data_IF_520205714706
#
_entry.id   IF_520205714706
#
_cell.length_a   1.000
_cell.length_b   1.000
_cell.length_c   1.000
_cell.angle_alpha   90.00
_cell.angle_beta   90.00
_cell.angle_gamma   90.00
#
_symmetry.space_group_name_H-M   'P 1'
#
loop_
_entity.id
_entity.type
_entity.pdbx_description
1 polymer ?
#
# COMPACT_ATOMS: atom_id res chain seq x y z
N UNK A 1 22.62 -2.93 15.01
CA UNK A 1 21.50 -2.83 14.56
C UNK A 1 20.15 -3.12 14.62
N UNK A 2 19.07 -3.48 14.79
CA UNK A 2 18.63 -4.60 14.59
C UNK A 2 17.84 -4.69 13.03
N UNK A 3 17.10 -6.07 12.39
CA UNK A 3 16.95 -6.81 11.49
C UNK A 3 15.71 -5.86 10.59
N UNK A 4 15.20 -5.43 9.58
CA UNK A 4 14.59 -5.14 9.14
C UNK A 4 14.37 -3.48 8.59
N UNK A 5 14.05 -2.90 7.63
CA UNK A 5 14.02 -1.19 7.32
C UNK A 5 13.25 -0.57 8.34
N UNK A 6 13.31 0.52 8.42
CA UNK A 6 13.07 1.48 9.13
C UNK A 6 11.69 2.10 8.19
N UNK A 7 10.45 2.77 8.49
CA UNK A 7 9.64 3.22 7.42
C UNK A 7 10.18 4.65 6.78
N UNK A 8 10.06 4.98 5.65
CA UNK A 8 10.17 6.31 5.09
C UNK A 8 9.72 7.19 5.84
N UNK A 9 10.98 8.64 5.96
CA UNK A 9 9.89 9.81 6.87
C UNK A 9 8.92 10.26 5.50
N UNK A 10 7.94 10.83 5.89
CA UNK A 10 6.75 11.20 4.63
C UNK A 10 6.40 12.38 4.67
N UNK A 11 6.61 13.43 6.12
CA UNK A 11 6.02 14.30 6.80
C UNK A 11 7.89 15.11 7.31
N UNK A 12 7.79 16.44 6.91
CA UNK A 12 8.97 17.30 7.30
C UNK A 12 7.71 17.90 8.62
N UNK A 13 8.48 17.85 9.62
CA UNK A 13 8.14 18.11 10.91
C UNK A 13 9.20 19.14 11.74
N UNK A 14 8.84 19.87 12.41
CA UNK A 14 9.73 20.87 13.28
C UNK A 14 10.16 20.83 14.41
N UNK A 15 8.73 19.61 14.93
CA UNK A 15 8.99 19.35 16.42
C UNK A 15 8.66 17.73 16.26
N UNK A 16 9.50 16.82 17.05
CA UNK A 16 8.99 15.61 17.45
C UNK A 16 8.82 14.97 18.79
N UNK A 17 7.97 14.64 19.00
CA UNK A 17 7.32 13.80 20.32
C UNK A 17 7.86 12.36 20.05
N UNK A 18 9.11 12.57 20.97
CA UNK A 18 10.02 10.89 21.16
C UNK A 18 9.25 10.19 22.31
N UNK A 19 9.27 9.08 21.81
CA UNK A 19 8.97 7.69 22.96
C UNK A 19 10.67 6.49 22.95
N UNK A 20 11.53 7.00 22.07
CA UNK A 20 12.56 6.38 21.88
C UNK A 20 13.44 7.32 21.03
N UNK A 21 15.28 6.80 21.28
CA UNK A 21 16.15 7.68 20.49
C UNK A 21 17.41 6.76 19.69
N UNK A 22 16.94 5.66 20.30
CA UNK A 22 17.38 4.44 19.00
C UNK A 22 16.83 3.40 19.21
N UNK A 23 17.35 2.07 18.47
CA UNK A 23 16.56 0.70 18.11
C UNK A 23 16.51 -0.02 19.61
N UNK A 24 17.79 0.04 20.50
CA UNK A 24 18.03 -0.25 21.85
C UNK A 24 16.68 0.05 22.95
N UNK A 25 16.23 0.85 22.70
CA UNK A 25 15.14 1.79 23.71
C UNK A 25 13.59 0.34 23.35
N UNK A 26 13.64 -0.21 22.29
CA UNK A 26 12.85 -1.22 21.88
C UNK A 26 13.21 -2.13 22.09
N UNK A 27 11.37 -2.72 22.69
CA UNK A 27 11.97 -4.33 22.60
C UNK A 27 11.93 -5.09 21.30
N UNK A 28 12.36 -6.94 21.49
CA UNK A 28 12.40 -7.29 20.65
C UNK A 28 12.93 -7.24 19.18
N UNK A 29 12.57 -7.31 18.43
CA UNK A 29 12.63 -6.95 16.75
C UNK A 29 12.21 -5.33 16.35
N UNK A 30 11.39 -4.61 17.47
CA UNK A 30 11.22 -3.43 17.39
C UNK A 30 12.03 -2.17 17.04
N UNK A 31 11.72 -1.43 16.10
CA UNK A 31 12.57 0.02 15.76
C UNK A 31 12.39 0.49 16.38
N UNK A 32 13.76 1.61 16.37
CA UNK A 32 13.00 3.45 16.69
C UNK A 32 12.82 3.93 15.60
N UNK A 33 11.87 4.17 15.14
CA UNK A 33 10.95 4.65 14.13
C UNK A 33 10.80 5.94 14.28
N UNK A 34 11.03 7.31 13.15
CA UNK A 34 10.18 8.73 12.78
C UNK A 34 9.19 8.27 12.09
N UNK A 35 8.08 8.50 12.19
CA UNK A 35 6.69 8.73 11.73
C UNK A 35 5.40 9.73 11.78
N UNK A 36 5.42 10.20 10.93
CA UNK A 36 3.81 11.37 11.93
C UNK A 36 4.57 12.28 12.88
N UNK A 37 5.51 12.96 12.45
CA UNK A 37 6.56 13.32 13.56
C UNK A 37 6.51 12.90 15.11
N UNK A 38 6.34 11.65 15.11
CA UNK A 38 6.90 11.25 16.67
C UNK A 38 7.92 9.69 16.14
N UNK A 39 9.10 10.12 17.33
CA UNK A 39 9.84 9.05 17.34
C UNK A 39 9.09 7.64 18.01
N UNK A 40 9.25 6.38 18.03
CA UNK A 40 8.36 5.40 18.73
C UNK A 40 8.58 4.66 17.98
N UNK A 41 8.55 3.19 19.09
CA UNK A 41 8.98 1.71 18.25
C UNK A 41 7.98 1.17 17.63
N UNK A 42 8.11 0.65 16.49
CA UNK A 42 7.37 -0.09 15.40
C UNK A 42 8.10 -1.18 14.72
N UNK A 43 7.43 -2.03 14.57
CA UNK A 43 7.26 -3.37 13.64
C UNK A 43 7.91 -2.61 12.04
N UNK A 44 9.04 -3.14 11.93
CA UNK A 44 9.77 -2.98 10.56
C UNK A 44 8.99 -3.38 9.48
N UNK A 45 8.45 -4.40 9.71
CA UNK A 45 7.85 -5.03 8.63
C UNK A 45 6.13 -4.75 8.50
N UNK A 46 5.61 -3.71 9.33
CA UNK A 46 4.14 -3.29 9.06
C UNK A 46 4.37 -2.24 8.57
N UNK A 47 3.38 -1.68 7.49
CA UNK A 47 2.77 -0.60 7.18
C UNK A 47 2.26 0.55 8.33
N UNK A 48 2.84 1.42 8.65
CA UNK A 48 2.19 2.23 9.61
C UNK A 48 0.98 2.61 9.35
N UNK A 49 0.42 2.66 7.80
CA UNK A 49 -0.93 3.74 7.32
C UNK A 49 -2.29 2.59 7.18
N UNK A 50 -1.98 0.89 7.85
CA UNK A 50 -2.23 -0.21 7.46
C UNK A 50 -2.97 -0.61 8.85
N UNK A 51 -2.35 0.39 9.91
CA UNK A 51 -3.14 -0.09 11.09
C UNK A 51 -4.31 0.25 11.44
N UNK A 52 -4.76 -0.43 12.23
CA UNK A 52 -6.69 0.25 12.64
C UNK A 52 -5.67 1.17 14.12
N UNK A 53 -7.15 2.09 13.96
CA UNK A 53 -7.16 2.96 14.54
C UNK A 53 -7.53 2.86 15.87
N UNK A 54 -6.07 3.43 16.33
CA UNK A 54 -6.41 2.98 18.27
C UNK A 54 -6.54 3.93 19.45
N UNK A 55 -7.89 4.15 19.76
CA UNK A 55 -8.73 5.18 20.42
C UNK A 55 -7.61 5.34 21.60
N UNK A 56 -6.72 4.52 22.21
CA UNK A 56 -6.29 4.25 23.84
C UNK A 56 -7.51 4.32 24.73
N UNK A 57 -6.60 4.40 25.88
CA UNK A 57 -7.41 4.10 27.42
C UNK A 57 -7.63 5.39 28.48
N UNK A 58 -6.91 6.43 28.14
CA UNK A 58 -6.62 7.31 28.90
C UNK A 58 -8.14 8.31 28.49
N UNK A 59 -8.01 9.69 29.31
CA UNK A 59 -9.09 10.29 29.12
C UNK A 59 -9.24 11.81 29.12
N UNK A 60 -8.17 12.22 28.04
CA UNK A 60 -8.05 13.30 26.86
C UNK A 60 -8.39 13.42 25.65
N UNK A 61 -10.18 13.37 25.35
CA UNK A 61 -11.04 13.23 24.30
C UNK A 61 -10.07 14.55 22.90
N UNK A 62 -9.05 13.69 22.40
CA UNK A 62 -9.08 14.52 21.44
C UNK A 62 -9.37 13.86 19.58
N UNK A 63 -10.14 15.42 18.67
CA UNK A 63 -9.90 14.73 17.54
C UNK A 63 -8.73 14.67 16.76
N UNK A 64 -8.68 13.18 16.23
CA UNK A 64 -7.69 12.98 15.31
C UNK A 64 -8.12 12.30 14.07
N UNK A 65 -7.57 11.83 12.80
CA UNK A 65 -7.19 11.09 11.79
C UNK A 65 -6.83 10.19 11.79
N UNK A 66 -7.26 9.28 11.00
CA UNK A 66 -6.43 8.14 10.62
C UNK A 66 -6.58 7.54 9.40
N UNK A 67 -5.72 7.18 8.79
CA UNK A 67 -6.07 6.21 7.09
C UNK A 67 -6.82 4.99 7.34
N UNK A 68 -8.05 4.80 6.86
CA UNK A 68 -8.90 3.88 6.68
C UNK A 68 -7.99 3.10 5.32
N UNK A 69 -7.89 1.46 5.11
CA UNK A 69 -7.25 0.90 3.51
C UNK A 69 -8.12 0.54 3.20
N UNK A 70 -9.26 0.29 3.64
CA UNK A 70 -11.10 0.02 3.06
C UNK A 70 -11.11 0.95 2.33
N UNK A 71 -11.31 1.95 2.12
CA UNK A 71 -11.90 3.21 1.29
C UNK A 71 -11.19 4.40 1.16
N UNK A 72 -9.78 3.93 1.37
CA UNK A 72 -8.56 4.65 0.85
C UNK A 72 -8.59 6.33 1.15
N UNK A 73 -9.23 6.58 2.10
CA UNK A 73 -9.55 7.77 3.04
C UNK A 73 -8.71 8.00 4.48
N UNK A 74 -8.46 9.36 4.57
CA UNK A 74 -8.38 9.41 6.14
C UNK A 74 -9.54 10.07 5.97
N UNK A 75 -10.08 9.26 7.97
CA UNK A 75 -10.89 9.75 8.60
C UNK A 75 -10.79 9.77 9.86
N UNK A 76 -11.49 10.40 10.56
CA UNK A 76 -11.96 11.03 11.99
C UNK A 76 -12.00 10.02 12.70
N UNK A 77 -11.35 10.04 14.40
CA UNK A 77 -11.71 9.24 15.32
C UNK A 77 -11.43 10.09 16.45
N UNK A 78 -11.84 9.50 17.65
CA UNK A 78 -11.65 10.17 19.33
C UNK A 78 -11.07 9.47 19.65
N UNK A 79 -9.49 9.80 19.82
CA UNK A 79 -8.24 9.65 20.87
C UNK A 79 -8.65 9.88 21.92
N UNK A 80 -8.04 8.89 22.86
CA UNK A 80 -8.01 9.47 24.38
C UNK A 80 -6.76 9.88 24.74
N UNK A 81 -5.88 10.24 24.05
CA UNK A 81 -4.69 11.21 24.47
C UNK A 81 -3.44 10.40 25.22
N UNK A 82 -3.45 8.84 25.40
CA UNK A 82 -2.37 8.08 25.41
C UNK A 82 -2.58 7.09 24.47
N UNK A 83 -1.44 5.94 24.48
CA UNK A 83 -1.83 4.56 24.11
C UNK A 83 -2.26 4.51 22.61
N UNK A 84 -2.17 5.01 22.15
CA UNK A 84 -2.21 4.84 20.86
C UNK A 84 -1.60 4.37 19.80
N UNK A 85 -1.70 4.58 18.40
CA UNK A 85 -1.15 4.00 17.47
C UNK A 85 -0.58 4.86 16.78
N UNK A 86 0.62 5.02 15.54
CA UNK A 86 1.13 5.86 14.52
C UNK A 86 0.17 6.04 13.45
N UNK A 87 -1.04 5.29 13.52
CA UNK A 87 -2.31 5.61 12.30
C UNK A 87 -3.16 7.07 12.92
N UNK A 88 -2.00 7.80 13.55
CA UNK A 88 -3.20 9.20 14.54
C UNK A 88 -2.49 10.44 13.69
N UNK A 89 -3.08 11.17 12.88
CA UNK A 89 -2.72 12.22 12.81
C UNK A 89 -3.87 13.14 13.52
N UNK A 90 -2.63 14.84 13.69
CA UNK A 90 -3.14 15.75 13.90
C UNK A 90 -4.09 16.38 13.16
N UNK A 91 -3.95 16.16 11.59
CA UNK A 91 -4.89 17.07 10.43
C UNK A 91 -5.27 15.73 9.27
N UNK A 92 -6.34 15.90 8.73
CA UNK A 92 -6.74 15.50 7.63
C UNK A 92 -5.69 15.54 6.43
N UNK A 93 -5.00 16.74 6.07
CA UNK A 93 -3.49 16.87 5.25
C UNK A 93 -3.01 15.97 5.94
N UNK A 94 -2.21 15.99 6.84
CA UNK A 94 -1.21 15.28 7.18
C UNK A 94 -1.17 13.91 6.85
N UNK A 95 -2.47 13.01 7.03
CA UNK A 95 -2.71 11.92 7.12
C UNK A 95 -2.65 11.41 5.73
N UNK A 96 -3.14 12.29 4.67
CA UNK A 96 -2.92 12.53 3.11
C UNK A 96 -1.88 12.37 3.14
N UNK A 97 -0.58 13.08 3.18
CA UNK A 97 0.64 13.23 2.51
C UNK A 97 1.26 11.80 2.82
N UNK A 98 0.88 11.75 4.38
CA UNK A 98 1.75 10.54 5.34
C UNK A 98 1.37 9.04 4.29
N UNK A 99 0.07 8.85 3.82
CA UNK A 99 -0.79 7.63 3.36
C UNK A 99 -1.01 7.15 2.02
N UNK A 100 -1.63 8.24 1.64
CA UNK A 100 -2.49 8.39 0.47
C UNK A 100 -1.63 7.88 -0.89
N UNK A 101 -0.33 7.86 -0.55
CA UNK A 101 0.53 6.47 -1.75
C UNK A 101 0.38 5.30 -1.42
N UNK A 102 0.44 4.78 -0.25
CA UNK A 102 0.31 3.50 0.19
C UNK A 102 -0.92 2.44 -0.74
N UNK A 103 -1.40 3.12 -1.35
CA UNK A 103 -2.44 2.36 -2.22
C UNK A 103 -2.42 3.67 -4.02
N UNK A 104 -1.40 2.90 -4.77
CA UNK A 104 -1.15 3.68 -6.11
C UNK A 104 -2.61 3.59 -6.95
N UNK A 105 -2.16 4.31 -7.80
CA UNK A 105 -3.50 3.90 -8.93
C UNK A 105 -3.26 2.73 -10.18
N UNK A 106 -3.87 2.29 -10.59
CA UNK A 106 -3.23 0.91 -11.70
C UNK A 106 -3.41 -0.39 -10.83
N UNK A 107 -3.45 -1.29 -11.69
CA UNK A 107 -3.06 -2.87 -11.32
C UNK A 107 -1.98 -3.47 -11.14
N UNK A 108 -1.82 -4.65 -9.96
CA UNK A 108 -0.38 -5.54 -10.29
C UNK A 108 -0.79 -5.95 -11.31
N UNK A 109 0.78 -6.14 -12.57
CA UNK A 109 0.32 -7.22 -13.41
C UNK A 109 0.53 -8.56 -13.04
N UNK A 110 -0.58 -9.07 -13.39
CA UNK A 110 -0.63 -10.96 -13.67
C UNK A 110 1.03 -11.23 -14.28
N UNK A 111 1.90 -11.65 -13.36
CA UNK A 111 2.90 -11.99 -13.87
C UNK A 111 2.59 -13.83 -14.43
N UNK A 112 3.69 -13.84 -15.68
CA UNK A 112 4.61 -15.18 -15.82
C UNK A 112 5.60 -14.44 -16.52
N UNK A 113 6.71 -13.42 -16.05
CA UNK A 113 8.31 -13.61 -16.54
C UNK A 113 8.76 -14.95 -16.12
N UNK A 114 9.35 -15.56 -16.94
CA UNK A 114 10.05 -16.44 -17.03
C UNK A 114 11.61 -15.69 -16.95
N UNK A 115 12.38 -16.05 -16.03
CA UNK A 115 14.10 -15.93 -15.75
C UNK A 115 14.26 -14.26 -15.92
N UNK A 116 14.18 -13.84 -14.51
CA UNK A 116 15.16 -12.80 -13.99
C UNK A 116 15.08 -13.54 -12.10
N UNK A 117 16.16 -14.47 -12.34
CA UNK A 117 16.58 -14.88 -10.63
C UNK A 117 17.82 -13.89 -10.07
N UNK A 118 17.05 -12.71 -9.99
CA UNK A 118 17.19 -11.88 -8.79
C UNK A 118 16.55 -10.97 -8.41
N UNK A 119 16.19 -11.11 -6.98
CA UNK A 119 14.84 -10.10 -6.26
C UNK A 119 15.42 -8.89 -5.84
N UNK A 120 15.32 -7.96 -6.42
CA UNK A 120 15.30 -6.68 -6.36
C UNK A 120 14.34 -5.72 -5.36
N UNK A 121 14.87 -5.05 -4.71
CA UNK A 121 14.17 -3.68 -3.93
C UNK A 121 12.73 -4.69 -3.31
N UNK A 122 12.73 -5.42 -1.76
CA UNK A 122 11.26 -5.63 -1.40
C UNK A 122 10.60 -4.51 -0.86
N UNK A 123 9.41 -4.44 -0.68
CA UNK A 123 8.38 -3.25 -0.84
C UNK A 123 7.66 -3.71 0.47
N UNK A 124 6.88 -2.56 0.81
CA UNK A 124 5.75 -2.97 1.82
C UNK A 124 4.76 -2.47 1.31
N UNK A 125 4.12 -1.28 0.93
CA UNK A 125 3.57 -1.02 0.23
C UNK A 125 3.94 -0.31 -1.08
N UNK A 126 2.88 0.28 -2.09
CA UNK A 126 2.75 1.13 -3.33
C UNK A 126 4.05 2.08 -2.59
N UNK A 127 4.09 2.99 -1.53
CA UNK A 127 4.54 4.01 -1.13
C UNK A 127 5.91 3.90 -1.21
N UNK A 128 6.42 2.54 -1.14
CA UNK A 128 8.25 1.99 -1.08
C UNK A 128 8.85 2.26 -2.59
N UNK A 129 7.50 1.93 -2.98
CA UNK A 129 8.15 1.71 -4.61
C UNK A 129 8.31 3.49 -5.26
N UNK A 130 8.73 3.40 -6.18
CA UNK A 130 9.02 4.50 -6.99
C UNK A 130 8.12 5.09 -7.81
N UNK A 131 7.71 6.39 -8.11
CA UNK A 131 6.72 7.23 -8.97
C UNK A 131 5.57 6.02 -8.72
N UNK A 132 5.26 5.47 -9.81
CA UNK A 132 3.94 5.10 -10.27
C UNK A 132 3.89 3.73 -9.70
N UNK A 133 5.41 2.94 -9.57
CA UNK A 133 5.16 1.78 -9.20
C UNK A 133 4.54 1.30 -8.01
N UNK A 134 3.81 -0.02 -8.38
CA UNK A 134 3.04 -0.83 -6.99
C UNK A 134 4.01 -2.10 -6.49
N UNK A 135 3.86 -2.27 -4.95
CA UNK A 135 4.17 -3.11 -4.47
C UNK A 135 3.33 -4.24 -4.53
N UNK A 136 4.21 -5.18 -5.77
CA UNK A 136 2.85 -6.27 -6.20
C UNK A 136 3.63 -7.68 -5.56
N UNK A 137 2.29 -8.82 -5.25
CA UNK A 137 3.12 -9.93 -5.06
C UNK A 137 3.54 -10.75 -6.25
N UNK A 138 4.80 -11.53 -5.81
CA UNK A 138 5.80 -12.64 -6.98
C UNK A 138 5.77 -13.37 -6.12
N UNK A 139 6.83 -14.27 -6.90
CA UNK A 139 6.87 -15.48 -6.66
C UNK A 139 8.68 -15.31 -5.58
N UNK A 140 9.30 -14.74 -5.52
CA UNK A 140 10.45 -13.83 -4.21
C UNK A 140 9.89 -13.16 -3.42
N UNK A 141 8.38 -12.66 -2.68
CA UNK A 141 7.58 -11.83 -2.15
C UNK A 141 7.24 -10.99 -2.53
N UNK A 142 7.30 -9.41 -2.33
CA UNK A 142 6.34 -8.12 -2.97
C UNK A 142 7.59 -7.70 -3.22
N UNK A 143 7.38 -7.01 -4.82
CA UNK A 143 8.66 -6.72 -5.30
C UNK A 143 7.99 -5.14 -6.13
N UNK A 144 8.77 -4.43 -6.73
CA UNK A 144 8.02 -3.18 -6.85
C UNK A 144 8.03 -3.17 -8.34
N UNK A 145 7.00 -3.29 -8.97
CA UNK A 145 6.54 -3.68 -10.58
C UNK A 145 6.07 -1.90 -10.80
N UNK A 146 5.86 -1.97 -12.63
CA UNK A 146 5.15 -1.04 -12.90
C UNK A 146 3.76 -1.44 -13.27
N UNK A 147 2.88 -0.29 -12.13
CA UNK A 147 1.64 -0.35 -12.38
C UNK A 147 1.14 -0.64 -13.87
N UNK A 148 0.30 -1.54 -13.98
CA UNK A 148 -0.42 -1.61 -15.50
C UNK A 148 -1.75 -0.45 -15.36
N UNK A 149 -1.43 0.17 -16.02
CA UNK A 149 -2.85 1.62 -16.19
C UNK A 149 -4.18 0.55 -17.19
N UNK A 150 -5.10 0.65 -16.67
CA UNK A 150 -6.29 -0.06 -17.40
C UNK A 150 -7.52 1.01 -17.48
N UNK A 151 -8.35 0.78 -18.91
CA UNK A 151 -9.27 1.77 -18.69
C UNK A 151 -10.31 1.61 -18.24
N UNK A 152 -11.09 2.76 -17.44
CA UNK A 152 -12.26 3.34 -16.48
C UNK A 152 -13.40 2.16 -17.04
N UNK A 153 -13.71 1.03 -16.75
CA UNK A 153 -14.35 0.13 -16.60
C UNK A 153 -14.23 -1.46 -16.57
N UNK A 154 -15.03 -2.06 -16.51
CA UNK A 154 -15.01 -3.46 -15.91
C UNK A 154 -15.31 -4.25 -16.53
N UNK A 155 -14.28 -5.72 -16.75
CA UNK A 155 -14.40 -6.81 -17.56
C UNK A 155 -15.61 -7.79 -17.19
N UNK A 156 -16.04 -8.24 -17.58
CA UNK A 156 -16.94 -9.19 -17.59
C UNK A 156 -16.70 -10.01 -16.65
N UNK A 157 -17.81 -10.82 -15.90
CA UNK A 157 -17.43 -11.79 -15.27
C UNK A 157 -16.58 -13.06 -15.66
N UNK A 158 -15.97 -13.52 -15.49
CA UNK A 158 -15.29 -15.14 -16.03
C UNK A 158 -15.91 -16.59 -15.91
N UNK A 159 -15.93 -16.43 -16.85
CA UNK A 159 -17.02 -18.08 -17.14
C UNK A 159 -16.77 -19.10 -16.20
N UNK A 160 -17.65 -19.76 -15.75
CA UNK A 160 -16.91 -20.97 -14.09
C UNK A 160 -16.09 -22.07 -15.23
N UNK A 161 -16.17 -22.18 -16.43
CA UNK A 161 -15.71 -23.37 -16.88
C UNK A 161 -15.30 -22.47 -18.00
N UNK A 162 -13.76 -22.74 -18.56
CA UNK A 162 -13.14 -22.82 -19.83
C UNK A 162 -12.56 -24.00 -20.06
N UNK A 163 -13.35 -24.66 -21.17
CA UNK A 163 -12.67 -25.75 -21.92
C UNK A 163 -11.65 -25.56 -22.86
N UNK A 164 -11.55 -24.11 -23.29
CA UNK A 164 -10.03 -24.39 -23.62
C UNK A 164 -9.49 -22.71 -23.57
N UNK A 165 -8.09 -23.04 -23.34
CA UNK A 165 -7.67 -21.72 -22.88
C UNK A 165 -7.10 -21.21 -24.19
N UNK A 166 -7.60 -20.20 -24.39
CA UNK A 166 -7.04 -19.30 -25.76
C UNK A 166 -5.61 -18.82 -25.65
N UNK A 167 -4.68 -18.27 -26.74
CA UNK A 167 -3.54 -17.60 -27.15
C UNK A 167 -4.05 -16.15 -26.26
N UNK A 168 -3.05 -15.31 -25.69
CA UNK A 168 -3.69 -13.87 -25.08
C UNK A 168 -3.46 -13.10 -26.27
N UNK A 169 -4.09 -12.21 -26.75
CA UNK A 169 -4.50 -11.24 -27.82
C UNK A 169 -3.72 -9.89 -26.61
N UNK A 170 -3.71 -9.72 -25.68
CA UNK A 170 -2.95 -8.45 -25.60
C UNK A 170 -2.74 -9.18 -23.38
N UNK A 171 -1.66 -8.12 -23.03
CA UNK A 171 -1.09 -8.16 -21.68
C UNK A 171 -2.01 -7.13 -21.35
N UNK A 172 -2.00 -5.81 -21.34
CA UNK A 172 -2.73 -5.11 -20.89
C UNK A 172 -3.84 -4.31 -21.39
N UNK A 173 -5.16 -3.65 -20.90
CA UNK A 173 -5.87 -2.44 -21.50
C UNK A 173 -5.34 -1.39 -22.57
N UNK A 174 -4.07 -1.37 -22.10
CA UNK A 174 -3.71 -0.69 -23.77
C UNK A 174 -2.90 -1.18 -24.77
N UNK A 175 -3.23 -2.45 -24.70
CA UNK A 175 -2.62 -3.16 -26.18
C UNK A 175 -4.31 -3.43 -27.05
N UNK A 176 -5.47 -2.94 -26.24
CA UNK A 176 -6.50 -3.02 -26.88
C UNK A 176 -6.66 -1.63 -27.22
N UNK A 177 -7.29 -2.14 -28.80
CA UNK A 177 -8.21 -0.56 -29.04
C UNK A 177 -8.81 0.17 -28.76
N UNK A 178 -8.82 2.00 -28.77
CA UNK A 178 -10.14 2.15 -28.59
C UNK A 178 -10.54 2.36 -26.95
N UNK A 179 -12.06 2.11 -26.47
CA UNK A 179 -12.71 1.87 -25.37
C UNK A 179 -12.54 0.27 -24.53
N UNK A 180 -11.37 -0.38 -25.35
CA UNK A 180 -11.79 -2.01 -25.12
C UNK A 180 -10.70 -2.20 -24.12
N UNK A 181 -10.85 -3.40 -22.99
CA UNK A 181 -10.11 -3.81 -22.54
C UNK A 181 -9.39 -5.32 -22.14
N UNK A 182 -8.90 -5.11 -21.88
CA UNK A 182 -7.80 -6.81 -21.67
C UNK A 182 -8.53 -7.49 -20.25
N UNK A 183 -9.23 -8.26 -21.10
CA UNK A 183 -10.15 -9.18 -19.77
C UNK A 183 -9.84 -10.48 -19.40
N UNK A 184 -9.14 -11.60 -18.71
CA UNK A 184 -9.34 -12.85 -18.66
C UNK A 184 -10.66 -13.21 -18.73
N UNK A 185 -10.73 -13.68 -19.61
CA UNK A 185 -12.49 -14.94 -19.74
C UNK A 185 -11.54 -16.20 -20.10
N UNK A 186 -11.16 -17.11 -20.88
CA UNK A 186 -10.76 -18.10 -21.41
C UNK A 186 -9.63 -17.40 -22.11
N UNK A 187 -9.07 -17.26 -21.91
CA UNK A 187 -7.77 -16.16 -22.28
C UNK A 187 -7.95 -14.84 -21.90
N UNK A 188 -6.63 -13.94 -22.56
CA UNK A 188 -6.81 -12.71 -22.69
C UNK A 188 -6.98 -11.97 -23.65
N UNK A 189 -8.15 -11.07 -23.84
CA UNK A 189 -8.94 -11.36 -24.87
C UNK A 189 -8.99 -9.35 -25.20
N UNK A 190 -9.24 -8.58 -25.81
CA UNK A 190 -9.71 -6.81 -26.54
C UNK A 190 -11.17 -7.21 -26.18
N UNK A 191 -11.93 -6.72 -25.12
CA UNK A 191 -13.38 -6.65 -25.18
C UNK A 191 -13.76 -5.22 -24.93
N UNK A 192 -14.96 -5.00 -25.53
CA UNK A 192 -15.48 -3.76 -25.59
C UNK A 192 -16.69 -3.95 -23.89
N UNK A 193 -16.08 -2.68 -23.39
CA UNK A 193 -17.16 -1.77 -21.63
C UNK A 193 -18.43 -2.39 -22.09
N UNK A 194 -18.99 -3.47 -21.87
CA UNK A 194 -20.42 -3.30 -22.09
C UNK A 194 -20.67 -4.29 -23.66
N UNK A 195 -20.72 -5.32 -23.64
CA UNK A 195 -21.28 -5.99 -24.91
C UNK A 195 -21.65 -7.28 -24.39
#
# INVERSE_FOLDING_TARGET
EKPGQRPKERLHCTSLTSSCETDFDCLDYLKCCSFNCMKTCLDPYTEPCLLLPKPGDCHDKKKRFFYNPKNHRCMNFVYQGCHGNVNNFLSKMNCRTACASVFKKGQCPLFPFNNLMECPNMCRSDYDCPRTDKCCDSTCGFVCAKAWKFKSDHCLCKPKNCFKIEEPECQQDYDCKMQEKCCSLCGLKCLAPWA
#
